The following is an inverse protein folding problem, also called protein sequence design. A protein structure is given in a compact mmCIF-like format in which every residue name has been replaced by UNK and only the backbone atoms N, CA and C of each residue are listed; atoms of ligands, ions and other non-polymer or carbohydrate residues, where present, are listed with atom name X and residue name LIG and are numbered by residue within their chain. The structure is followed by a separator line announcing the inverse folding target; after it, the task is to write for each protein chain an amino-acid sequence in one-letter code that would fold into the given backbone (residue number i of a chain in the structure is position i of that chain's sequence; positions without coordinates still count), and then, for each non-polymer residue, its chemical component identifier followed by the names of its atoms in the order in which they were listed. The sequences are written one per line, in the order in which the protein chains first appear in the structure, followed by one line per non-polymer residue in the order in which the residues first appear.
data_IF_975492535434
#
_entry.id   IF_975492535434
#
_cell.length_a   1.000
_cell.length_b   1.000
_cell.length_c   1.000
_cell.angle_alpha   90.00
_cell.angle_beta   90.00
_cell.angle_gamma   90.00
#
_symmetry.space_group_name_H-M   'P 1'
#
loop_
_entity.id
_entity.type
_entity.pdbx_description
1 polymer ?
#
# COMPACT_ATOMS: atom_id res chain seq x y z
N UNK A 1 25.10 12.57 -19.89
CA UNK A 1 24.52 13.29 -18.71
C UNK A 1 25.20 12.68 -17.78
N UNK A 2 25.62 13.61 -16.69
CA UNK A 2 26.51 12.54 -15.34
C UNK A 2 25.57 11.91 -14.58
N UNK A 3 25.61 10.88 -14.23
CA UNK A 3 25.24 9.82 -12.81
C UNK A 3 24.05 10.98 -12.08
N UNK A 4 24.49 12.02 -11.78
CA UNK A 4 23.98 12.94 -10.63
C UNK A 4 22.77 13.58 -11.21
N UNK A 5 23.07 14.22 -12.27
CA UNK A 5 21.99 14.90 -13.00
C UNK A 5 21.12 14.09 -13.53
N UNK A 6 21.25 13.26 -14.01
CA UNK A 6 19.97 12.11 -14.24
C UNK A 6 19.11 11.50 -12.72
N UNK A 7 19.73 11.09 -12.10
CA UNK A 7 19.32 10.49 -10.80
C UNK A 7 18.72 12.29 -9.78
N UNK A 8 18.92 12.91 -10.19
CA UNK A 8 18.55 14.65 -9.58
C UNK A 8 17.06 14.52 -10.53
N UNK A 9 16.98 14.40 -11.56
CA UNK A 9 15.83 14.44 -12.34
C UNK A 9 15.16 13.75 -12.35
N UNK A 10 15.50 12.47 -11.61
CA UNK A 10 14.22 11.42 -11.99
C UNK A 10 13.99 11.17 -10.57
N UNK A 11 14.27 11.78 -9.44
CA UNK A 11 13.75 12.02 -8.19
C UNK A 11 12.30 12.25 -7.71
N UNK A 12 11.85 13.55 -8.55
CA UNK A 12 10.34 13.78 -8.59
C UNK A 12 9.47 12.76 -9.07
N UNK A 13 9.85 12.21 -10.26
CA UNK A 13 8.72 10.69 -9.97
C UNK A 13 8.84 10.10 -8.94
N UNK A 14 10.28 9.40 -8.48
CA UNK A 14 10.51 8.25 -7.03
C UNK A 14 9.70 8.84 -6.12
N UNK A 15 9.29 10.22 -6.33
CA UNK A 15 8.71 10.73 -4.66
C UNK A 15 7.20 10.44 -5.02
N UNK A 16 6.85 10.66 -6.21
CA UNK A 16 5.41 10.85 -6.57
C UNK A 16 4.74 9.12 -6.43
N UNK A 17 5.47 8.23 -6.99
CA UNK A 17 5.79 6.89 -6.78
C UNK A 17 5.80 6.04 -5.71
N UNK A 18 6.48 6.77 -4.87
CA UNK A 18 6.72 6.46 -3.38
C UNK A 18 5.86 6.59 -2.45
N UNK A 19 4.70 7.92 -2.80
CA UNK A 19 3.78 8.36 -2.03
C UNK A 19 2.41 7.67 -2.27
N UNK A 20 2.39 7.09 -3.60
CA UNK A 20 1.08 6.50 -4.13
C UNK A 20 1.16 5.01 -3.64
N UNK A 21 2.23 4.84 -3.77
CA UNK A 21 2.67 3.03 -3.03
C UNK A 21 2.53 3.27 -1.10
N UNK A 22 2.95 4.84 -1.07
CA UNK A 22 2.52 4.80 0.84
C UNK A 22 1.08 4.71 1.06
N UNK A 23 0.31 5.12 0.31
CA UNK A 23 -1.12 4.79 0.80
C UNK A 23 -1.47 3.56 0.64
N UNK A 24 -0.95 2.69 -0.41
CA UNK A 24 -1.19 1.00 -0.64
C UNK A 24 -0.53 0.76 0.57
N UNK A 25 0.68 0.97 1.27
CA UNK A 25 1.10 0.13 2.04
C UNK A 25 0.34 1.13 3.54
N UNK A 26 0.07 1.82 3.60
CA UNK A 26 -0.85 2.48 4.82
C UNK A 26 -2.38 1.48 4.74
N UNK A 27 -2.15 1.09 3.85
CA UNK A 27 -3.61 -0.15 3.56
C UNK A 27 -3.31 -1.56 4.08
N UNK A 28 -2.45 -1.59 3.90
CA UNK A 28 -1.23 -3.23 4.44
C UNK A 28 -0.86 -3.08 5.79
N UNK A 29 -0.74 -1.63 6.08
CA UNK A 29 0.02 -1.87 7.45
C UNK A 29 -1.67 -2.16 8.24
N UNK A 30 -2.54 -1.58 7.90
CA UNK A 30 -4.07 -2.09 8.49
C UNK A 30 -4.26 -3.67 8.88
N UNK A 31 -4.28 -4.12 7.54
CA UNK A 31 -4.19 -5.62 7.82
C UNK A 31 -3.04 -6.75 8.38
N UNK A 32 -2.31 -6.34 8.19
CA UNK A 32 -0.82 -6.74 8.93
C UNK A 32 -0.56 -6.25 10.55
N UNK A 33 -0.50 -5.17 10.21
CA UNK A 33 0.00 -4.78 12.09
C UNK A 33 -0.92 -4.25 13.29
N UNK A 34 -2.36 -3.95 12.23
CA UNK A 34 -3.61 -3.83 13.20
C UNK A 34 -4.47 -5.20 13.67
N UNK A 35 -4.96 -5.45 12.77
CA UNK A 35 -5.16 -6.86 12.85
C UNK A 35 -4.78 -7.96 12.70
N UNK A 36 -3.23 -8.11 12.56
CA UNK A 36 -2.72 -9.73 12.40
C UNK A 36 -2.96 -10.28 11.28
N UNK A 37 -3.83 -10.04 10.75
CA UNK A 37 -4.49 -10.98 9.42
C UNK A 37 -3.59 -10.70 8.03
N UNK A 38 -2.73 -11.63 7.17
CA UNK A 38 -2.04 -11.96 5.99
C UNK A 38 -2.83 -11.65 5.16
N UNK A 39 -2.90 -10.12 4.40
CA UNK A 39 -4.48 -10.13 3.39
C UNK A 39 -3.49 -10.13 1.77
N UNK A 40 -4.04 -11.52 1.12
CA UNK A 40 -2.70 -11.26 -0.43
C UNK A 40 -4.20 -10.90 -1.59
N UNK A 41 -5.50 -10.24 -0.76
CA UNK A 41 -6.09 -9.67 -1.80
C UNK A 41 -5.85 -7.90 -2.44
N UNK A 42 -4.87 -7.47 -1.25
CA UNK A 42 -4.14 -6.03 -2.02
C UNK A 42 -3.41 -6.55 -3.26
N UNK A 43 -3.14 -7.69 -3.96
CA UNK A 43 -2.53 -7.48 -5.39
C UNK A 43 -3.96 -7.45 -6.38
N UNK A 44 -4.80 -7.74 -6.06
CA UNK A 44 -6.23 -7.72 -7.05
C UNK A 44 -6.67 -6.29 -6.69
N UNK A 45 -6.67 -6.35 -5.90
CA UNK A 45 -7.53 -4.71 -5.21
C UNK A 45 -6.93 -3.59 -5.80
N UNK A 46 -5.41 -3.30 -6.11
CA UNK A 46 -5.14 -2.28 -7.04
C UNK A 46 -5.60 -2.45 -8.20
N UNK A 47 -5.65 -3.38 -8.81
CA UNK A 47 -5.52 -3.63 -10.43
C UNK A 47 -7.44 -3.32 -10.82
N UNK A 48 -8.32 -3.73 -9.71
CA UNK A 48 -9.60 -3.35 -9.10
C UNK A 48 -9.85 -1.64 -9.66
N UNK A 49 -9.05 -0.99 -8.47
CA UNK A 49 -9.20 0.22 -8.01
C UNK A 49 -8.30 1.03 -9.55
N UNK A 50 -7.42 0.33 -10.38
CA UNK A 50 -7.23 0.61 -11.43
C UNK A 50 -7.92 1.05 -12.83
N UNK A 51 -8.53 -0.23 -12.76
CA UNK A 51 -9.75 -0.43 -13.69
C UNK A 51 -10.89 0.25 -13.72
N UNK A 52 -11.31 0.46 -12.62
CA UNK A 52 -12.63 1.05 -12.31
C UNK A 52 -12.53 2.28 -12.86
N UNK A 53 -11.31 3.37 -12.04
CA UNK A 53 -10.72 4.82 -12.26
C UNK A 53 -10.94 4.56 -13.96
N UNK A 54 -9.91 3.87 -14.37
CA UNK A 54 -9.52 4.18 -16.10
C UNK A 54 -10.83 4.25 -16.72
N UNK A 55 -11.86 3.21 -16.25
CA UNK A 55 -13.20 2.86 -17.36
C UNK A 55 -14.59 4.11 -16.41
N UNK A 56 -14.39 4.60 -15.66
CA UNK A 56 -15.16 5.48 -15.40
C UNK A 56 -15.03 7.09 -15.64
N UNK A 57 -13.17 7.65 -16.10
CA UNK A 57 -12.66 8.31 -16.43
C UNK A 57 -13.59 8.63 -17.95
N UNK A 58 -12.87 7.36 -18.48
CA UNK A 58 -12.98 6.98 -20.46
C UNK A 58 -14.80 7.46 -20.75
N UNK A 59 -15.59 6.93 -19.40
CA UNK A 59 -17.29 7.23 -19.40
C UNK A 59 -17.18 8.67 -19.57
N UNK A 60 -16.38 9.67 -19.22
CA UNK A 60 -16.46 10.48 -19.42
C UNK A 60 -17.32 11.05 -17.73
N UNK A 61 -16.75 10.45 -16.46
CA UNK A 61 -17.36 10.73 -15.20
C UNK A 61 -15.63 11.45 -14.70
N UNK A 62 -16.18 12.69 -13.78
CA UNK A 62 -15.03 13.07 -12.92
C UNK A 62 -14.43 12.30 -12.38
N UNK A 63 -13.13 12.76 -12.29
CA UNK A 63 -11.48 11.75 -12.01
C UNK A 63 -12.02 11.31 -10.09
N UNK A 64 -12.71 12.38 -9.53
CA UNK A 64 -12.59 12.63 -8.13
C UNK A 64 -13.90 11.41 -8.00
N UNK A 65 -15.03 11.76 -8.25
CA UNK A 65 -15.86 10.38 -8.92
C UNK A 65 -15.27 8.81 -9.13
N UNK A 66 -14.17 9.03 -9.91
CA UNK A 66 -13.71 7.74 -10.21
C UNK A 66 -13.04 7.22 -8.78
N UNK A 67 -12.57 8.21 -8.65
CA UNK A 67 -11.81 7.49 -7.33
C UNK A 67 -12.62 7.29 -6.05
N UNK A 68 -13.51 7.49 -5.67
CA UNK A 68 -14.23 7.42 -4.71
C UNK A 68 -15.46 6.27 -5.18
N UNK A 69 -15.66 5.47 -6.11
CA UNK A 69 -15.86 4.34 -7.14
C UNK A 69 -14.83 3.34 -6.82
N UNK A 70 -13.92 3.57 -7.24
CA UNK A 70 -12.42 2.98 -7.14
C UNK A 70 -12.33 2.33 -5.74
N UNK A 71 -12.31 3.13 -4.43
CA UNK A 71 -12.52 2.78 -3.07
C UNK A 71 -13.61 1.93 -2.98
N UNK A 72 -14.88 2.32 -3.01
CA UNK A 72 -16.09 1.25 -2.82
C UNK A 72 -15.77 -0.06 -3.52
N UNK A 73 -15.40 0.52 -4.62
CA UNK A 73 -14.70 -1.52 -5.30
C UNK A 73 -13.82 -1.95 -4.17
N UNK A 74 -12.60 -1.37 -3.99
CA UNK A 74 -11.59 -2.01 -3.28
C UNK A 74 -12.49 -2.58 -1.44
N UNK A 75 -13.30 -1.67 -1.14
CA UNK A 75 -14.43 -2.03 -0.01
C UNK A 75 -14.94 -3.38 -0.17
N UNK A 76 -15.61 -3.63 -1.11
CA UNK A 76 -16.33 -4.56 -1.81
C UNK A 76 -15.09 -6.28 -1.10
N UNK A 77 -14.17 -5.93 -2.21
CA UNK A 77 -13.53 -6.89 -2.64
C UNK A 77 -12.07 -7.49 -1.28
N UNK A 78 -12.47 -6.09 -0.23
CA UNK A 78 -12.47 -6.57 1.35
C UNK A 78 -13.50 -7.33 2.35
N UNK A 79 -14.76 -7.07 1.84
CA UNK A 79 -15.43 -7.36 2.20
C UNK A 79 -15.90 -9.00 1.91
N UNK A 80 -15.75 -9.12 0.50
CA UNK A 80 -15.67 -10.51 0.07
C UNK A 80 -14.77 -11.85 0.90
N UNK A 81 -13.51 -11.20 1.01
CA UNK A 81 -12.67 -11.94 1.44
C UNK A 81 -12.87 -11.90 3.35
N UNK A 82 -13.04 -10.63 3.49
CA UNK A 82 -13.65 -10.89 5.29
C UNK A 82 -14.54 -11.80 5.51
N UNK A 83 -15.53 -12.31 4.48
CA UNK A 83 -16.69 -13.05 4.18
C UNK A 83 -15.65 -14.36 4.33
N UNK A 84 -15.18 -15.09 3.08
CA UNK A 84 -14.88 -15.98 3.32
C UNK A 84 -13.88 -16.63 4.28
N UNK A 85 -12.97 -15.78 4.80
CA UNK A 85 -12.85 -15.68 6.41
C UNK A 85 -13.07 -16.07 7.80
N UNK A 86 -14.00 -15.23 7.59
CA UNK A 86 -14.89 -15.10 9.19
C UNK A 86 -16.06 -15.95 8.90
N UNK A 87 -16.96 -15.96 7.75
CA UNK A 87 -18.56 -16.86 7.78
C UNK A 87 -17.97 -18.41 7.54
N UNK A 88 -16.76 -18.68 5.87
CA UNK A 88 -17.19 -19.46 5.69
C UNK A 88 -15.53 -20.56 6.21
N UNK A 89 -14.87 -19.98 7.22
CA UNK A 89 -13.63 -20.43 7.91
C UNK A 89 -12.70 -20.75 7.00
N UNK A 90 -12.42 -20.26 6.33
CA UNK A 90 -11.48 -19.79 5.19
C UNK A 90 -10.61 -19.22 5.94
N UNK A 91 -8.81 -19.99 5.77
CA UNK A 91 -7.87 -19.35 6.17
C UNK A 91 -8.00 -18.08 5.64
N UNK A 92 -6.84 -16.77 6.40
CA UNK A 92 -7.25 -15.48 5.97
C UNK A 92 -6.10 -15.49 4.36
N UNK A 93 -5.43 -16.39 4.59
CA UNK A 93 -4.30 -16.28 3.10
C UNK A 93 -4.45 -16.59 2.28
N UNK A 94 -5.61 -17.92 2.79
CA UNK A 94 -6.41 -18.79 1.05
C UNK A 94 -7.38 -17.87 0.65
N UNK A 95 -8.60 -16.93 1.62
CA UNK A 95 -9.61 -16.17 1.56
C UNK A 95 -9.37 -14.81 -0.03
N UNK A 96 -7.75 -14.52 0.72
CA UNK A 96 -7.00 -13.58 -0.27
C UNK A 96 -6.86 -13.96 -1.34
N UNK A 97 -6.19 -15.34 -1.63
CA UNK A 97 -5.92 -16.00 -2.66
C UNK A 97 -7.36 -15.85 -3.45
N UNK A 98 -7.91 -16.70 -3.18
CA UNK A 98 -9.03 -16.90 -3.89
C UNK A 98 -10.10 -15.04 -4.62
N UNK A 99 -9.94 -14.31 -3.81
CA UNK A 99 -10.12 -13.30 -4.35
C UNK A 99 -9.65 -12.53 -5.22
N UNK A 100 -8.70 -12.71 -4.78
CA UNK A 100 -7.35 -11.98 -5.88
C UNK A 100 -7.74 -12.75 -7.31
N UNK A 101 -7.76 -14.43 -7.59
CA UNK A 101 -8.18 -14.96 -8.33
C UNK A 101 -9.54 -14.41 -9.05
N UNK A 102 -10.55 -14.41 -8.51
CA UNK A 102 -11.54 -13.62 -8.78
C UNK A 102 -11.83 -12.09 -9.33
N UNK A 103 -11.24 -11.55 -8.90
CA UNK A 103 -10.61 -9.81 -9.18
C UNK A 103 -10.25 -9.97 -10.29
N UNK A 104 -9.25 -10.61 -10.94
CA UNK A 104 -8.65 -10.90 -12.19
C UNK A 104 -9.66 -10.82 -13.31
N UNK A 105 -10.55 -12.01 -13.03
CA UNK A 105 -11.30 -11.79 -14.42
C UNK A 105 -12.23 -10.93 -14.06
N UNK A 106 -13.09 -10.54 -12.87
CA UNK A 106 -13.70 -9.15 -12.84
C UNK A 106 -12.97 -8.11 -13.46
N UNK A 107 -11.31 -7.69 -12.68
CA UNK A 107 -11.20 -6.70 -13.84
C UNK A 107 -10.77 -6.71 -15.11
N UNK A 108 -10.73 -7.93 -15.93
CA UNK A 108 -10.62 -8.04 -16.98
C UNK A 108 -12.13 -7.61 -17.67
N UNK A 109 -13.23 -8.10 -17.57
CA UNK A 109 -14.90 -7.01 -17.30
C UNK A 109 -14.96 -6.27 -17.79
N UNK A 110 -14.25 -5.63 -16.45
CA UNK A 110 -14.31 -4.01 -16.36
C UNK A 110 -13.67 -3.34 -17.16
N UNK A 111 -12.63 -3.88 -17.84
CA UNK A 111 -11.56 -3.43 -18.94
C UNK A 111 -11.95 -3.71 -20.28
N UNK A 112 -13.39 -4.30 -20.51
CA UNK A 112 -13.64 -4.36 -22.10
C UNK A 112 -13.18 -6.45 -22.72
N UNK A 113 -12.55 -6.88 -21.55
CA UNK A 113 -11.68 -7.90 -22.42
C UNK A 113 -9.86 -7.37 -22.33
N UNK A 114 -9.91 -6.40 -21.97
CA UNK A 114 -8.13 -6.17 -22.62
C UNK A 114 -7.59 -6.04 -21.56
N UNK A 115 -6.46 -7.01 -21.54
CA UNK A 115 -5.46 -7.12 -20.13
C UNK A 115 -4.83 -5.38 -19.84
N UNK A 116 -4.50 -4.54 -21.26
CA UNK A 116 -4.51 -3.20 -20.60
C UNK A 116 -5.45 -2.10 -21.27
N UNK A 117 -5.72 -1.29 -20.50
CA UNK A 117 -6.48 -0.08 -21.35
C UNK A 117 -5.50 1.45 -20.66
N UNK A 118 -5.21 1.99 -21.80
CA UNK A 118 -4.95 3.76 -21.56
C UNK A 118 -5.85 4.80 -21.37
N UNK A 119 -5.81 5.62 -20.72
CA UNK A 119 -6.40 6.68 -20.90
C UNK A 119 -5.62 8.22 -21.38
N UNK A 120 -5.75 8.60 -22.35
CA UNK A 120 -5.46 9.89 -23.05
C UNK A 120 -5.16 10.88 -22.01
N UNK A 121 -4.01 11.15 -21.59
CA UNK A 121 -4.04 12.20 -20.85
C UNK A 121 -3.93 13.72 -21.31
N UNK A 122 -3.88 13.31 -22.70
CA UNK A 122 -4.46 14.83 -23.29
C UNK A 122 -5.61 14.99 -23.79
N UNK A 123 -6.72 14.07 -23.66
CA UNK A 123 -7.99 14.06 -23.96
C UNK A 123 -8.60 13.61 -22.95
N UNK A 124 -8.59 12.99 -21.39
CA UNK A 124 -9.16 13.29 -20.10
C UNK A 124 -8.31 14.30 -19.24
N UNK A 125 -8.95 15.06 -18.29
CA UNK A 125 -8.94 15.68 -16.99
C UNK A 125 -8.29 14.49 -16.35
N UNK A 126 -6.81 14.69 -16.06
CA UNK A 126 -6.19 13.56 -15.23
C UNK A 126 -5.69 14.20 -13.96
N UNK A 127 -6.37 14.19 -12.43
CA UNK A 127 -5.78 14.94 -10.92
C UNK A 127 -4.01 14.79 -11.49
N UNK A 128 -3.20 13.38 -11.34
CA UNK A 128 -2.25 13.15 -11.06
C UNK A 128 -1.78 12.37 -12.50
N UNK A 129 -0.84 12.94 -13.34
CA UNK A 129 0.03 12.53 -14.57
C UNK A 129 1.65 12.20 -14.07
N UNK A 130 2.26 11.53 -14.74
CA UNK A 130 3.42 11.49 -14.57
C UNK A 130 4.24 12.64 -15.67
N UNK A 131 3.43 13.18 -16.43
CA UNK A 131 3.76 14.14 -17.36
C UNK A 131 4.12 15.40 -17.27
N UNK A 132 4.03 15.38 -15.35
CA UNK A 132 4.10 16.98 -15.08
C UNK A 132 4.99 17.24 -13.53
N UNK A 133 5.24 16.02 -13.21
CA UNK A 133 6.06 15.87 -12.65
C UNK A 133 7.30 16.84 -12.25
N UNK A 134 7.63 17.66 -13.59
CA UNK A 134 8.94 18.17 -13.58
C UNK A 134 8.66 19.86 -13.14
N UNK A 135 7.06 20.01 -13.60
CA UNK A 135 6.92 21.30 -13.83
C UNK A 135 6.30 21.94 -12.62
N UNK A 136 6.59 23.39 -12.60
CA UNK A 136 6.49 23.95 -11.06
C UNK A 136 5.17 24.61 -11.36
N UNK A 137 4.57 23.70 -11.65
CA UNK A 137 2.76 24.52 -12.17
C UNK A 137 1.94 24.08 -10.93
N UNK A 138 0.86 24.12 -11.09
CA UNK A 138 -0.40 24.10 -10.22
C UNK A 138 -0.42 22.26 -10.72
N UNK A 139 -0.51 21.56 -11.80
CA UNK A 139 -1.06 20.31 -12.77
C UNK A 139 0.14 19.15 -12.06
N UNK A 140 1.46 20.14 -11.34
CA UNK A 140 2.39 18.79 -10.95
C UNK A 140 1.58 17.96 -9.80
N UNK A 141 1.80 16.50 -9.59
CA UNK A 141 1.02 15.88 -9.00
C UNK A 141 1.68 15.52 -7.54
N UNK A 142 2.66 15.73 -6.93
CA UNK A 142 3.36 15.81 -5.64
C UNK A 142 2.58 16.51 -5.06
N UNK A 143 1.76 17.72 -5.05
CA UNK A 143 0.93 18.66 -4.26
C UNK A 143 -0.21 17.91 -3.55
N UNK A 144 -1.17 17.31 -4.80
CA UNK A 144 -1.85 16.31 -4.88
C UNK A 144 -1.95 15.12 -3.88
N UNK A 145 -0.99 14.76 -4.37
CA UNK A 145 -0.13 13.32 -3.93
C UNK A 145 -0.47 13.45 -2.19
N UNK A 146 0.60 14.67 -1.83
CA UNK A 146 0.44 15.19 -0.42
C UNK A 146 -0.57 14.82 0.39
N UNK A 147 -1.09 16.04 -0.13
CA UNK A 147 -2.60 16.29 0.00
C UNK A 147 -3.45 14.94 0.60
N UNK A 148 -3.36 14.00 -0.37
CA UNK A 148 -4.22 12.74 -0.58
C UNK A 148 -3.32 11.96 0.80
N UNK A 149 -2.17 12.07 0.76
CA UNK A 149 -1.78 11.06 2.20
C UNK A 149 -1.75 11.64 3.50
N UNK A 150 -1.78 13.32 3.49
CA UNK A 150 -2.24 13.58 4.66
C UNK A 150 -3.85 13.64 5.08
N UNK A 151 -4.31 13.80 3.90
CA UNK A 151 -5.73 13.46 4.05
C UNK A 151 -6.22 12.37 4.75
N UNK A 152 -5.88 10.89 4.39
CA UNK A 152 -6.18 9.78 4.48
C UNK A 152 -5.58 9.63 5.74
N UNK A 153 -4.06 9.91 6.14
CA UNK A 153 -3.29 9.53 7.48
C UNK A 153 -4.39 10.49 8.95
N UNK A 154 -4.99 12.01 8.24
CA UNK A 154 -5.75 12.73 9.01
C UNK A 154 -7.10 11.59 9.44
N UNK A 155 -7.93 10.86 8.18
CA UNK A 155 -8.96 10.29 8.23
C UNK A 155 -8.55 8.97 9.17
N UNK A 156 -7.62 8.42 9.08
CA UNK A 156 -7.62 7.58 9.53
C UNK A 156 -7.21 7.50 10.93
N UNK A 157 -6.18 8.88 11.48
CA UNK A 157 -6.43 8.87 12.75
C UNK A 157 -7.06 9.11 13.48
N UNK A 158 -8.75 10.07 12.82
CA UNK A 158 -9.71 10.13 13.42
C UNK A 158 -10.79 9.10 13.84
N UNK A 159 -10.84 8.20 12.72
CA UNK A 159 -11.21 6.72 12.94
C UNK A 159 -10.65 5.96 13.71
N UNK A 160 -9.69 5.74 13.86
CA UNK A 160 -8.72 4.72 14.75
C UNK A 160 -9.01 4.94 16.05
N UNK A 161 -9.33 6.56 16.70
CA UNK A 161 -9.49 7.27 17.55
C UNK A 161 -11.07 6.74 18.35
N UNK A 162 -12.10 6.24 17.25
CA UNK A 162 -13.35 6.30 17.55
C UNK A 162 -13.62 4.91 18.20
N UNK A 163 -14.74 4.64 19.07
CA UNK A 163 -15.07 3.29 19.59
C UNK A 163 -14.80 2.24 18.61
N UNK A 164 -15.09 2.13 17.30
CA UNK A 164 -15.03 1.12 15.56
C UNK A 164 -13.10 1.17 15.73
N UNK A 165 -12.73 2.42 15.57
CA UNK A 165 -11.39 1.83 15.35
C UNK A 165 -10.48 1.15 16.72
N UNK A 166 -11.13 1.38 17.82
CA UNK A 166 -10.33 0.98 19.47
C UNK A 166 -11.00 -0.89 18.86
N UNK A 167 -11.85 -1.00 19.03
CA UNK A 167 -12.59 -2.64 18.86
C UNK A 167 -11.46 -2.97 17.41
N UNK A 168 -11.63 -2.70 16.41
CA UNK A 168 -10.29 -3.18 15.45
C UNK A 168 -9.27 -3.35 16.58
N UNK A 169 -8.54 -2.24 16.52
CA UNK A 169 -7.53 -2.61 17.44
C UNK A 169 -7.29 -3.29 18.53
N UNK A 170 -7.78 -3.61 19.27
CA UNK A 170 -8.00 -4.86 20.53
C UNK A 170 -8.59 -6.03 19.82
N UNK A 171 -9.56 -6.39 18.87
CA UNK A 171 -9.19 -7.01 18.25
C UNK A 171 -7.95 -8.25 17.27
N UNK A 172 -7.23 -6.88 17.22
CA UNK A 172 -5.99 -7.72 16.46
C UNK A 172 -5.08 -7.90 17.74
N UNK A 173 -5.00 -7.20 18.74
CA UNK A 173 -4.42 -7.47 19.50
C UNK A 173 -4.24 -8.97 20.18
N UNK A 174 -5.77 -9.15 20.45
CA UNK A 174 -5.85 -10.23 21.35
C UNK A 174 -7.49 -10.67 20.89
N UNK A 175 -7.74 -11.70 20.03
CA UNK A 175 -9.31 -12.12 20.00
C UNK A 175 -10.18 -12.41 20.84
N UNK A 176 -9.22 -13.46 21.40
CA UNK A 176 -10.33 -14.59 23.10
C UNK A 176 -10.50 -12.93 24.26
N UNK A 177 -9.53 -11.78 24.19
CA UNK A 177 -10.14 -11.08 25.21
C UNK A 177 -10.87 -10.03 24.90
N UNK A 178 -10.60 -9.97 23.22
CA UNK A 178 -11.68 -9.01 22.90
C UNK A 178 -13.60 -9.39 22.69
N UNK A 179 -12.99 -10.67 22.59
CA UNK A 179 -14.89 -11.44 22.49
C UNK A 179 -15.32 -11.66 23.51
N UNK A 180 -14.37 -11.71 25.40
CA UNK A 180 -14.56 -11.71 26.27
C UNK A 180 -15.31 -10.40 26.80
N UNK A 181 -14.61 -9.26 26.30
CA UNK A 181 -15.44 -7.81 26.21
C UNK A 181 -16.69 -7.71 25.75
N UNK A 182 -17.39 -8.40 24.91
CA UNK A 182 -18.40 -8.42 23.70
C UNK A 182 -18.19 -8.15 22.53
N UNK A 183 -17.05 -7.74 22.00
CA UNK A 183 -17.00 -7.46 20.63
C UNK A 183 -17.02 -8.06 19.71
N UNK A 184 -17.43 -7.80 18.60
CA UNK A 184 -17.71 -8.89 17.78
C UNK A 184 -16.65 -8.81 16.47
N UNK A 185 -15.69 -9.57 17.07
CA UNK A 185 -14.15 -9.83 16.19
C UNK A 185 -14.34 -10.16 14.86
N UNK A 186 -15.81 -10.95 14.67
CA UNK A 186 -15.58 -11.60 12.80
C UNK A 186 -16.04 -10.18 12.28
N UNK A 187 -17.28 -8.97 12.54
CA UNK A 187 -17.21 -7.58 12.14
C UNK A 187 -16.25 -6.73 11.82
N UNK A 188 -15.46 -6.66 12.96
CA UNK A 188 -14.34 -6.09 13.22
C UNK A 188 -13.35 -6.31 12.15
N UNK A 189 -12.89 -7.85 11.83
CA UNK A 189 -12.11 -8.45 10.75
C UNK A 189 -12.38 -8.12 9.44
N UNK A 190 -13.78 -8.16 9.19
CA UNK A 190 -14.37 -7.90 7.70
C UNK A 190 -14.12 -6.25 7.63
N UNK A 191 -14.67 -5.55 8.78
CA UNK A 191 -14.40 -4.05 8.46
C UNK A 191 -13.12 -3.50 8.04
N UNK A 192 -12.39 -4.41 9.04
CA UNK A 192 -10.90 -3.79 8.82
C UNK A 192 -10.13 -3.99 7.51
N UNK A 193 -10.27 -5.46 6.86
CA UNK A 193 -10.24 -5.81 5.57
C UNK A 193 -10.76 -5.19 4.58
N UNK A 194 -12.39 -4.66 4.82
CA UNK A 194 -13.06 -3.52 3.60
C UNK A 194 -12.09 -2.33 3.71
N UNK A 195 -11.95 -1.81 4.86
CA UNK A 195 -11.02 -0.58 5.14
C UNK A 195 -9.36 -0.31 4.28
N UNK A 196 -8.96 -1.38 4.42
CA UNK A 196 -7.65 -1.59 4.08
C UNK A 196 -7.63 -1.98 2.29
N UNK A 197 -8.47 -2.59 1.77
CA UNK A 197 -9.01 -2.73 0.33
C UNK A 197 -9.11 -1.69 -0.21
N UNK A 198 -10.22 -1.22 0.60
CA UNK A 198 -10.51 0.41 -0.18
C UNK A 198 -9.13 1.12 -0.04
N UNK A 199 -8.23 1.31 0.76
CA UNK A 199 -7.13 2.34 0.87
C UNK A 199 -6.00 2.02 -0.54
N UNK A 200 -6.40 0.68 -0.65
CA UNK A 200 -5.54 -0.17 -1.65
C UNK A 200 -5.78 -0.02 -3.13
N UNK A 201 -7.08 -0.17 -2.99
CA UNK A 201 -8.14 0.47 -4.35
C UNK A 201 -8.31 1.82 -5.08
N UNK A 202 -7.97 2.79 -3.91
CA UNK A 202 -7.51 4.14 -4.12
C UNK A 202 -5.81 4.36 -4.35
N UNK A 203 -5.39 3.72 -4.27
CA UNK A 203 -3.69 3.66 -4.29
C UNK A 203 -3.77 3.29 -5.69
N UNK A 204 -4.37 1.93 -6.20
CA UNK A 204 -4.67 1.76 -7.86
C UNK A 204 -4.99 2.55 -8.43
N UNK A 205 -6.09 3.22 -7.90
CA UNK A 205 -6.90 3.91 -8.49
C UNK A 205 -6.02 5.21 -9.17
N UNK A 206 -5.29 6.14 -8.52
CA UNK A 206 -4.32 7.32 -8.61
C UNK A 206 -2.68 6.26 -9.38
N UNK A 207 -2.74 5.52 -9.25
CA UNK A 207 -1.36 4.92 -9.96
C UNK A 207 -1.54 4.75 -11.60
N UNK A 208 -2.77 4.33 -11.88
CA UNK A 208 -3.19 4.47 -13.05
C UNK A 208 -3.45 5.42 -13.97
N UNK A 209 -4.12 6.37 -12.79
CA UNK A 209 -4.04 8.18 -13.42
C UNK A 209 -2.54 9.02 -13.35
N UNK A 210 -2.14 8.22 -12.32
CA UNK A 210 -0.48 8.91 -13.17
C UNK A 210 0.66 7.96 -14.04
N UNK A 211 0.34 7.03 -14.38
CA UNK A 211 0.81 6.17 -15.28
C UNK A 211 0.16 6.33 -16.88
N UNK A 212 -0.89 6.58 -16.97
CA UNK A 212 -1.96 6.28 -17.91
C UNK A 212 -2.33 5.49 -18.44
N UNK A 213 -2.77 4.62 -17.23
CA UNK A 213 -2.94 3.13 -18.04
C UNK A 213 -3.40 2.65 -16.74
N UNK A 214 -4.16 1.58 -17.02
CA UNK A 214 -5.08 0.36 -15.89
C UNK A 214 -4.44 -1.09 -16.64
N UNK A 215 -3.66 -1.59 -15.92
CA UNK A 215 -2.98 -3.11 -16.43
C UNK A 215 -3.66 -4.42 -15.56
N UNK A 216 -4.01 -5.19 -16.35
CA UNK A 216 -4.61 -5.88 -14.74
C UNK A 216 -3.83 -6.78 -13.97
N UNK A 217 -2.69 -7.14 -14.49
CA UNK A 217 -1.51 -7.43 -13.38
C UNK A 217 -0.20 -6.43 -12.79
N UNK A 218 -0.75 -4.93 -12.60
CA UNK A 218 -0.24 -4.17 -12.19
C UNK A 218 -0.39 -4.24 -10.72
N UNK A 219 -1.48 -5.28 -9.81
CA UNK A 219 -0.68 -5.11 -9.04
C UNK A 219 0.27 -6.30 -8.23
N UNK A 220 0.82 -7.30 -9.14
CA UNK A 220 1.00 -8.58 -9.18
C UNK A 220 2.76 -8.23 -7.91
N UNK A 221 2.62 -8.67 -7.11
CA UNK A 221 3.85 -8.71 -5.78
C UNK A 221 3.54 -6.85 -4.96
N UNK A 222 2.44 -6.49 -5.41
CA UNK A 222 2.51 -5.05 -4.47
C UNK A 222 2.38 -5.43 -3.03
N UNK A 223 1.48 -6.85 -2.26
CA UNK A 223 2.27 -6.85 -0.97
C UNK A 223 3.28 -7.04 -0.50
N UNK A 224 4.46 -7.44 -1.55
CA UNK A 224 5.29 -7.63 -0.44
C UNK A 224 6.34 -6.15 -0.74
N UNK A 225 5.96 -5.26 -1.86
CA UNK A 225 6.62 -3.93 -1.47
C UNK A 225 5.40 -2.87 -0.35
N UNK A 226 4.38 -3.03 -0.15
CA UNK A 226 3.51 -2.19 1.26
C UNK A 226 4.38 -3.09 1.93
N UNK A 227 4.65 -4.37 3.00
CA UNK A 227 5.14 -5.02 3.63
C UNK A 227 6.64 -4.60 3.80
N UNK A 228 7.79 -4.28 3.04
CA UNK A 228 8.42 -3.72 2.93
C UNK A 228 8.48 -2.00 3.32
N UNK A 229 7.62 -1.36 2.87
CA UNK A 229 7.73 0.23 3.12
C UNK A 229 6.98 -0.04 4.50
N UNK A 230 6.01 -0.58 4.96
CA UNK A 230 6.02 -0.93 6.64
C UNK A 230 7.10 -0.83 7.54
N UNK A 231 7.97 -2.58 7.43
CA UNK A 231 9.42 -2.38 7.98
C UNK A 231 10.15 -1.77 7.84
N UNK A 232 10.55 -0.77 6.70
CA UNK A 232 11.01 0.23 6.59
C UNK A 232 10.70 1.56 7.24
N UNK A 233 9.94 1.72 7.09
CA UNK A 233 8.78 2.97 7.88
C UNK A 233 9.31 2.77 9.84
N UNK A 234 8.90 1.23 10.29
CA UNK A 234 8.97 1.18 11.61
C UNK A 234 10.69 1.40 12.39
N UNK A 235 11.49 0.32 11.19
CA UNK A 235 12.63 0.21 11.82
C UNK A 235 13.17 1.18 11.63
N UNK A 236 13.29 2.46 10.68
CA UNK A 236 13.82 3.99 11.11
C UNK A 236 13.10 4.65 11.67
N UNK A 237 11.90 4.46 11.72
CA UNK A 237 11.18 5.83 12.76
C UNK A 237 10.45 5.12 14.07
N UNK A 238 10.35 4.02 14.19
CA UNK A 238 9.60 3.48 15.26
C UNK A 238 9.65 3.54 16.62
N UNK A 239 11.06 4.16 16.76
CA UNK A 239 11.40 4.77 18.40
C UNK A 239 11.39 6.01 18.41
N UNK A 240 11.08 6.98 17.38
CA UNK A 240 10.87 8.13 16.95
C UNK A 240 9.56 8.57 16.70
N UNK A 241 8.60 7.69 16.29
CA UNK A 241 7.06 8.00 16.42
C UNK A 241 6.60 7.04 17.36
N UNK A 242 5.83 7.78 18.19
CA UNK A 242 5.12 7.09 19.32
C UNK A 242 3.45 6.86 19.27
N UNK A 243 2.87 8.11 18.40
CA UNK A 243 1.62 8.15 18.01
C UNK A 243 1.05 7.60 16.72
N UNK A 244 -0.25 7.19 17.12
CA UNK A 244 -0.71 6.02 15.96
C UNK A 244 -0.59 7.16 14.36
N UNK A 245 -1.01 8.14 14.52
CA UNK A 245 -1.09 8.67 12.60
C UNK A 245 0.17 9.23 12.47
N UNK A 246 1.69 9.18 13.43
CA UNK A 246 3.10 9.66 13.06
C UNK A 246 3.50 8.16 12.76
N UNK A 247 3.03 7.24 13.07
CA UNK A 247 3.44 5.54 12.79
C UNK A 247 2.87 5.52 11.11
N UNK A 248 1.75 5.96 11.14
CA UNK A 248 1.11 5.93 9.32
C UNK A 248 1.91 6.90 8.57
N UNK A 249 2.40 7.88 8.34
CA UNK A 249 3.30 8.99 8.07
C UNK A 249 4.96 8.33 8.06
N UNK A 250 4.93 7.19 8.73
CA UNK A 250 6.42 6.80 9.15
C UNK A 250 6.29 5.43 7.98
N UNK A 251 5.35 5.07 7.81
CA UNK A 251 4.58 3.65 6.42
C UNK A 251 5.10 4.35 4.99
N UNK A 252 4.51 5.86 4.86
CA UNK A 252 4.51 6.83 3.64
C UNK A 252 5.57 7.06 3.61
N UNK A 253 6.64 7.63 4.73
CA UNK A 253 8.14 7.50 4.00
C UNK A 253 8.96 6.69 4.25
N UNK A 254 8.70 5.21 4.19
CA UNK A 254 9.18 3.70 4.46
C UNK A 254 9.37 3.63 2.47
N UNK A 255 7.91 3.61 2.32
CA UNK A 255 7.50 3.46 0.78
C UNK A 255 8.55 4.70 -0.62
N UNK A 256 8.24 6.18 0.34
CA UNK A 256 9.24 6.91 -0.87
C UNK A 256 11.01 6.65 -0.49
N UNK A 257 10.99 6.16 0.88
CA UNK A 257 12.69 5.77 0.87
C UNK A 257 12.88 4.37 0.43
N UNK A 258 11.87 3.43 0.27
CA UNK A 258 12.18 2.49 -0.61
C UNK A 258 11.88 2.48 -2.65
N UNK A 259 11.47 3.91 -2.69
CA UNK A 259 11.27 3.99 -4.15
C UNK A 259 12.73 4.88 -4.73
N UNK A 260 13.18 5.39 -3.71
CA UNK A 260 13.98 6.07 -4.05
C UNK A 260 15.46 5.43 -3.82
N UNK A 261 15.52 4.33 -3.29
CA UNK A 261 16.46 3.17 -3.51
C UNK A 261 16.24 2.07 -4.37
N UNK A 262 15.46 2.30 -5.09
CA UNK A 262 14.67 1.28 -6.89
C UNK A 262 15.44 2.35 -7.31
N UNK A 263 15.16 3.50 -7.26
CA UNK A 263 15.50 4.89 -8.61
C UNK A 263 16.82 4.82 -8.43
N UNK A 264 18.02 4.77 -7.51
CA UNK A 264 18.82 4.38 -7.33
C UNK A 264 19.99 3.47 -7.96
N UNK A 265 19.03 2.57 -7.99
CA UNK A 265 19.28 1.00 -8.16
C UNK A 265 19.18 0.78 -9.91
N UNK A 266 18.27 2.00 -10.49
CA UNK A 266 17.96 1.24 -11.92
C UNK A 266 18.49 2.48 -12.96
N UNK A 267 19.25 3.67 -11.99
CA UNK A 267 20.41 4.41 -12.16
C UNK A 267 21.39 4.11 -12.66
N UNK A 268 21.92 2.87 -11.85
CA UNK A 268 23.56 2.37 -11.97
C UNK A 268 23.56 0.95 -13.12
N UNK A 269 22.58 1.42 -13.71
CA UNK A 269 22.58 0.45 -15.46
C UNK A 269 22.16 -0.90 -15.53
N UNK A 270 21.32 -1.26 -14.25
CA UNK A 270 20.69 -2.21 -13.86
C UNK A 270 20.20 -2.80 -15.30
N UNK A 271 19.81 -4.20 -15.87
CA UNK A 271 18.85 -4.56 -16.81
C UNK A 271 17.20 -4.00 -16.08
N UNK A 272 16.42 -3.73 -16.83
CA UNK A 272 14.85 -3.82 -16.48
C UNK A 272 14.25 -5.07 -15.83
N UNK A 273 15.17 -5.99 -16.85
CA UNK A 273 14.86 -7.41 -16.83
C UNK A 273 14.72 -8.08 -15.28
N UNK A 274 15.47 -7.42 -14.86
CA UNK A 274 15.91 -7.97 -13.34
C UNK A 274 15.87 -7.33 -12.70
N UNK A 275 14.48 -6.36 -12.26
CA UNK A 275 14.12 -4.94 -11.29
C UNK A 275 13.20 -6.37 -10.30
N UNK A 276 12.66 -7.41 -10.85
CA UNK A 276 12.14 -8.01 -9.61
C UNK A 276 12.99 -8.80 -8.99
N UNK A 277 13.66 -9.14 -9.64
CA UNK A 277 15.48 -9.85 -8.80
C UNK A 277 15.60 -8.75 -7.16
N UNK A 278 16.02 -8.00 -8.16
CA UNK A 278 16.22 -6.72 -7.57
C UNK A 278 15.87 -6.14 -6.28
N UNK A 279 14.06 -5.70 -6.41
CA UNK A 279 13.22 -6.17 -5.45
C UNK A 279 13.13 -6.70 -4.45
N UNK A 280 13.36 -8.41 -4.48
CA UNK A 280 13.06 -9.16 -3.67
C UNK A 280 14.19 -9.04 -2.92
N UNK A 281 15.90 -9.01 -3.42
CA UNK A 281 16.71 -8.51 -3.01
C UNK A 281 16.74 -6.99 -1.51
N UNK A 282 16.68 -6.53 -2.23
CA UNK A 282 16.27 -5.18 -1.49
C UNK A 282 15.39 -5.04 -0.30
N UNK A 283 14.32 -5.85 -0.82
CA UNK A 283 13.19 -6.18 0.41
C UNK A 283 13.51 -7.13 1.38
N UNK A 284 14.37 -8.53 1.30
CA UNK A 284 14.66 -9.66 1.91
C UNK A 284 16.49 -8.70 3.08
N UNK A 285 16.62 -8.08 2.49
CA UNK A 285 17.91 -7.12 2.92
C UNK A 285 17.29 -6.19 4.53
N UNK A 286 15.93 -5.58 3.71
CA UNK A 286 14.95 -4.88 4.85
C UNK A 286 14.44 -5.60 5.76
N UNK A 287 14.27 -6.88 5.58
CA UNK A 287 13.46 -7.68 6.70
C UNK A 287 14.75 -8.12 7.56
N UNK A 288 15.61 -7.85 6.75
CA UNK A 288 16.76 -9.01 7.92
C UNK A 288 17.36 -8.12 8.57
N UNK A 289 17.57 -6.82 8.46
CA UNK A 289 18.09 -5.96 9.49
C UNK A 289 17.54 -5.69 10.95
N UNK A 290 16.08 -6.09 11.04
CA UNK A 290 15.66 -5.93 12.67
C UNK A 290 16.08 -7.35 13.17
N UNK A 291 16.17 -8.39 12.59
CA UNK A 291 16.79 -9.61 13.13
C UNK A 291 18.66 -9.75 13.46
N UNK A 292 19.06 -9.03 12.59
CA UNK A 292 20.25 -8.88 12.55
C UNK A 292 20.76 -7.66 13.48
N UNK A 293 19.81 -7.04 14.45
CA UNK A 293 19.68 -5.92 15.22
C UNK A 293 19.46 -6.92 16.38
N UNK A 294 18.64 -7.40 16.49
CA UNK A 294 18.39 -7.91 17.86
C UNK A 294 19.38 -9.07 18.29
N UNK A 295 19.89 -9.36 17.28
CA UNK A 295 21.00 -10.83 17.81
C UNK A 295 22.42 -10.38 17.93
N UNK A 296 22.67 -9.35 17.78
CA UNK A 296 24.01 -8.07 17.81
C UNK A 296 23.60 -7.71 19.22
N UNK A 297 22.63 -6.72 19.31
CA UNK A 297 22.19 -6.49 20.62
C UNK A 297 21.99 -7.74 22.06
N UNK A 298 21.37 -8.99 22.07
CA UNK A 298 21.46 -10.06 22.20
C UNK A 298 22.50 -10.54 22.91
N UNK A 299 23.75 -10.60 22.11
CA UNK A 299 25.22 -10.86 21.81
C UNK A 299 25.77 -9.86 22.86
N UNK A 300 26.24 -8.79 23.04
CA UNK A 300 26.23 -8.21 23.78
C UNK A 300 25.96 -8.18 25.17
N UNK A 301 24.81 -8.07 25.32
CA UNK A 301 24.17 -8.30 26.69
C UNK A 301 25.04 -9.65 27.49
N UNK A 302 25.06 -10.80 26.38
CA UNK A 302 25.75 -11.68 27.24
C UNK A 302 27.20 -11.35 27.46
N UNK A 303 27.50 -11.16 26.79
CA UNK A 303 29.21 -10.82 26.60
C UNK A 303 29.49 -9.63 27.86
N UNK A 304 28.52 -8.34 28.41
CA UNK A 304 28.78 -8.28 29.76
C UNK A 304 28.28 -8.92 31.00
N UNK A 305 27.30 -9.81 30.99
CA UNK A 305 26.93 -10.60 31.87
C UNK A 305 28.20 -11.31 32.12
N UNK A 306 29.13 -12.17 31.24
CA UNK A 306 30.01 -13.43 31.45
C UNK A 306 31.37 -12.16 31.69
N UNK A 307 31.25 -10.83 31.44
CA UNK A 307 32.70 -10.01 32.29
C UNK A 307 32.16 -9.79 34.09
N UNK A 308 31.00 -10.14 34.50
CA UNK A 308 30.74 -9.35 35.52
C UNK A 308 30.41 -10.88 36.27
N UNK A 309 30.89 -11.94 35.90
CA UNK A 309 30.90 -12.78 36.79
C UNK A 309 32.39 -13.66 36.54
#
# INVERSE_FOLDING_TARGET
MNFLSALLNSLPGAAAQGLIWGLMAIGVYITFRILDVADLTVDGSIATGGAAAVMLIRAGMNPWLALLCAFVCGMLAGFVTGMFHTKCGIPAILSGILTQHALYSINLRIMDSKANQAVGVDKYPLMVSQRFVRDLSLKNPLPVLLLFTFGVIALLYWFFGTERGCAIRATGANQNMARAQGINTNANVVFGLMLSNGLVSLSGALLAQFQGAADVNMGRGAIVIGLAAVIIGEVIFGKLFTNFGLKLLAVSIGAVIYYFVLQIVLQLGLNTNDLKLITALIVALFLAIPFWKGKMFHGKAKKEESRHA
#
